data_IF_592446840299
#
_entry.id   IF_592446840299
#
_cell.length_a   1.000
_cell.length_b   1.000
_cell.length_c   1.000
_cell.angle_alpha   90.00
_cell.angle_beta   90.00
_cell.angle_gamma   90.00
#
_symmetry.space_group_name_H-M   'P 1'
#
loop_
_entity.id
_entity.type
_entity.pdbx_description
1 polymer ?
#
# COMPACT_ATOMS: atom_id res chain seq x y z
N UNK A 1 -0.58 -18.35 3.49
CA UNK A 1 -0.39 -16.98 4.58
C UNK A 1 -0.97 -16.21 3.76
N UNK A 2 -2.14 -15.58 3.94
CA UNK A 2 -2.40 -13.87 3.50
C UNK A 2 -1.23 -12.87 3.87
N UNK A 3 -1.26 -12.50 2.76
CA UNK A 3 -0.60 -10.97 3.31
C UNK A 3 -1.32 -9.93 3.58
N UNK A 4 -0.81 -9.21 4.38
CA UNK A 4 -1.47 -7.99 4.76
C UNK A 4 -0.73 -6.59 3.68
N UNK A 5 -1.30 -5.73 3.59
CA UNK A 5 -1.16 -4.53 3.22
C UNK A 5 -1.40 -3.25 3.96
N UNK A 6 -0.77 -2.08 3.76
CA UNK A 6 -1.07 -1.08 5.01
C UNK A 6 -1.28 0.29 4.02
N UNK A 7 -2.29 1.32 4.65
CA UNK A 7 -2.11 2.03 4.51
C UNK A 7 -1.35 3.27 5.76
N UNK A 8 -1.40 4.48 5.63
CA UNK A 8 -0.67 5.68 6.08
C UNK A 8 -1.90 6.21 6.29
N UNK A 9 -2.02 6.75 8.03
CA UNK A 9 -2.98 7.78 8.43
C UNK A 9 -2.07 8.96 9.43
N UNK A 10 -2.42 9.90 9.32
CA UNK A 10 -1.43 11.04 10.05
C UNK A 10 -2.83 11.59 10.82
N UNK A 11 -2.60 11.60 12.53
CA UNK A 11 -3.86 11.93 13.06
C UNK A 11 -3.47 13.20 13.63
N UNK A 12 -4.69 13.57 13.97
CA UNK A 12 -5.04 14.97 14.26
C UNK A 12 -4.56 15.22 15.87
N UNK A 13 -3.36 15.41 16.10
CA UNK A 13 -2.87 15.94 17.31
C UNK A 13 -2.00 15.02 18.09
N UNK A 14 -1.59 14.88 19.20
CA UNK A 14 -0.45 14.24 20.14
C UNK A 14 -1.47 13.04 20.81
N UNK A 15 -2.56 12.81 20.38
CA UNK A 15 -3.78 11.69 20.83
C UNK A 15 -3.35 10.52 20.48
N UNK A 16 -3.96 9.44 21.28
CA UNK A 16 -3.84 7.83 21.49
C UNK A 16 -4.20 7.43 19.87
N UNK A 17 -2.80 6.45 19.32
CA UNK A 17 -3.51 5.91 17.98
C UNK A 17 -4.60 5.08 18.43
N UNK A 18 -5.10 5.01 19.42
CA UNK A 18 -5.96 4.32 19.45
C UNK A 18 -7.42 4.86 19.22
N UNK A 19 -7.56 6.07 19.29
CA UNK A 19 -8.60 7.31 19.13
C UNK A 19 -8.76 7.67 17.80
N UNK A 20 -8.38 7.36 16.87
CA UNK A 20 -8.13 7.33 15.23
C UNK A 20 -9.78 6.97 14.46
N UNK A 21 -9.83 7.71 13.55
CA UNK A 21 -11.77 7.96 12.78
C UNK A 21 -12.15 9.18 13.60
N UNK A 22 -11.68 10.46 13.37
CA UNK A 22 -11.90 11.67 13.04
C UNK A 22 -11.87 12.14 12.00
N UNK A 23 -13.11 13.30 11.42
CA UNK A 23 -12.77 13.63 10.39
C UNK A 23 -11.77 14.45 9.84
N UNK A 24 -10.48 14.83 11.00
CA UNK A 24 -9.67 15.24 10.83
C UNK A 24 -8.35 14.53 10.32
N UNK A 25 -8.29 13.20 10.71
CA UNK A 25 -7.59 12.62 10.10
C UNK A 25 -7.16 12.59 8.81
N UNK A 26 -5.81 12.45 8.28
CA UNK A 26 -5.50 12.20 6.96
C UNK A 26 -5.09 11.03 6.76
N UNK A 27 -5.65 10.43 5.35
CA UNK A 27 -4.86 9.49 4.96
C UNK A 27 -3.68 9.76 4.46
N UNK A 28 -2.43 9.26 3.96
CA UNK A 28 -1.77 8.76 2.55
C UNK A 28 -2.13 8.79 0.98
N UNK A 29 -2.28 9.58 0.06
CA UNK A 29 -2.72 9.38 -1.27
C UNK A 29 -1.61 9.61 -2.27
N UNK A 30 -1.40 8.99 -3.38
CA UNK A 30 -0.61 9.35 -4.43
C UNK A 30 -0.91 10.27 -5.27
N UNK A 31 -0.17 11.32 -5.12
CA UNK A 31 -0.59 12.47 -6.31
C UNK A 31 0.07 12.18 -7.65
N UNK A 32 -0.66 13.23 -8.53
CA UNK A 32 -0.15 13.30 -10.29
C UNK A 32 1.16 12.91 -10.37
N UNK A 33 2.00 13.77 -9.56
CA UNK A 33 3.64 13.90 -9.74
C UNK A 33 4.39 12.72 -9.40
N UNK A 34 3.08 11.65 -8.81
CA UNK A 34 4.09 10.37 -8.31
C UNK A 34 4.28 10.09 -6.89
N UNK A 35 4.72 11.63 -6.32
CA UNK A 35 4.69 12.12 -4.98
C UNK A 35 3.51 11.47 -3.93
N UNK A 36 3.60 11.45 -2.13
CA UNK A 36 2.71 11.49 -1.59
C UNK A 36 1.94 12.37 -0.53
N UNK A 37 1.01 13.01 -0.33
CA UNK A 37 0.61 13.94 0.60
C UNK A 37 -0.50 12.99 0.95
N UNK A 38 -0.16 13.84 2.90
CA UNK A 38 -1.68 13.51 3.23
C UNK A 38 -2.75 14.59 3.63
N UNK A 39 -3.89 13.99 3.02
CA UNK A 39 -5.38 14.41 3.07
C UNK A 39 -6.34 13.77 3.27
N UNK A 40 -7.80 14.90 3.47
CA UNK A 40 -8.80 14.07 4.14
C UNK A 40 -9.57 13.37 2.85
N UNK A 41 -10.24 12.72 3.22
CA UNK A 41 -10.71 11.50 2.46
C UNK A 41 -11.87 12.30 1.10
N UNK A 42 -12.55 13.64 1.47
CA UNK A 42 -13.64 14.27 0.72
C UNK A 42 -12.62 15.17 0.02
N UNK A 43 -11.51 15.82 -0.10
CA UNK A 43 -10.53 16.24 -0.53
C UNK A 43 -9.64 15.30 -1.69
N UNK A 44 -9.70 14.09 -1.25
CA UNK A 44 -8.55 13.25 -2.26
C UNK A 44 -9.76 12.72 -3.24
N UNK A 45 -11.15 12.59 -2.53
CA UNK A 45 -12.19 12.01 -3.85
C UNK A 45 -12.42 13.25 -4.89
N UNK A 46 -12.34 14.52 -4.58
CA UNK A 46 -12.95 15.60 -5.53
C UNK A 46 -11.69 15.93 -6.36
N UNK A 47 -9.84 15.69 -5.57
CA UNK A 47 -8.74 15.16 -6.97
C UNK A 47 -8.67 13.69 -7.63
N UNK A 48 -10.03 12.94 -7.25
CA UNK A 48 -9.62 11.52 -7.71
C UNK A 48 -8.04 11.06 -7.66
N UNK A 49 -7.71 11.05 -5.98
CA UNK A 49 -6.82 10.61 -5.80
C UNK A 49 -6.85 9.02 -5.10
N UNK A 50 -6.01 7.89 -5.51
CA UNK A 50 -5.49 7.17 -5.02
C UNK A 50 -4.67 6.42 -3.78
N UNK A 51 -5.48 5.81 -2.83
CA UNK A 51 -4.79 6.07 -1.82
C UNK A 51 -3.47 5.09 -1.80
N UNK A 52 -2.43 5.69 -1.17
CA UNK A 52 -1.16 4.88 -1.04
C UNK A 52 -1.51 3.41 0.06
N UNK A 53 -1.16 2.75 -0.72
CA UNK A 53 -1.03 1.10 -0.14
C UNK A 53 0.46 0.55 -0.67
N UNK A 54 0.99 0.27 0.84
CA UNK A 54 2.22 -0.25 1.25
C UNK A 54 2.29 -1.81 1.18
N UNK A 55 3.67 -2.66 0.81
CA UNK A 55 3.59 -3.81 1.14
C UNK A 55 3.89 -4.01 2.64
N UNK A 56 4.40 -3.44 3.39
CA UNK A 56 5.44 -3.56 4.98
C UNK A 56 4.77 -2.16 5.67
N UNK A 57 4.47 -2.36 6.65
CA UNK A 57 4.27 -1.42 7.64
C UNK A 57 5.79 -0.58 7.96
N UNK A 58 6.96 -1.07 7.86
CA UNK A 58 8.03 0.03 7.87
C UNK A 58 8.04 0.95 6.78
N UNK A 59 7.74 0.15 5.24
CA UNK A 59 7.78 1.14 4.24
C UNK A 59 6.72 1.64 4.16
N UNK A 60 5.17 1.59 4.55
CA UNK A 60 4.21 2.73 4.79
C UNK A 60 4.75 3.78 5.95
N UNK A 61 5.68 3.20 7.29
CA UNK A 61 5.78 4.48 7.70
C UNK A 61 6.68 5.62 7.56
N UNK A 62 7.80 4.88 6.89
CA UNK A 62 8.98 5.71 6.24
C UNK A 62 8.05 6.80 4.97
N UNK A 63 7.08 5.87 4.35
CA UNK A 63 6.39 6.95 3.25
C UNK A 63 5.60 8.05 4.06
N UNK A 64 5.03 7.76 5.08
CA UNK A 64 4.51 8.95 6.08
C UNK A 64 5.22 9.89 6.76
N UNK A 65 6.32 9.68 7.14
CA UNK A 65 7.35 10.35 7.34
C UNK A 65 8.14 11.54 6.55
N UNK A 66 7.99 10.67 5.56
CA UNK A 66 8.64 11.84 4.30
C UNK A 66 7.61 12.30 3.94
N UNK A 67 6.11 12.49 3.81
CA UNK A 67 5.37 13.15 3.47
C UNK A 67 4.31 13.77 4.19
N UNK A 68 5.19 13.71 5.61
CA UNK A 68 4.10 14.91 6.88
C UNK A 68 4.58 15.84 6.73
N UNK A 69 3.91 17.05 6.40
CA UNK A 69 4.43 18.01 6.84
C UNK A 69 3.65 18.80 8.38
N UNK A 70 2.05 18.34 8.77
CA UNK A 70 1.76 18.68 10.16
C UNK A 70 2.55 18.25 11.34
N UNK A 71 3.33 17.19 11.10
CA UNK A 71 4.30 16.14 12.13
C UNK A 71 3.19 15.69 13.30
N UNK A 72 2.08 15.58 13.16
CA UNK A 72 0.88 14.54 13.37
C UNK A 72 1.50 13.01 13.89
N UNK A 73 1.19 12.49 14.43
CA UNK A 73 1.08 11.29 14.76
C UNK A 73 0.72 10.41 13.66
N UNK A 74 1.86 9.72 13.15
CA UNK A 74 1.84 8.74 11.77
C UNK A 74 1.76 7.65 12.45
N UNK A 75 0.61 6.56 11.47
CA UNK A 75 0.57 5.09 11.99
C UNK A 75 0.43 4.36 10.37
N UNK A 76 1.11 2.95 10.15
CA UNK A 76 0.58 2.39 9.53
C UNK A 76 -0.37 1.34 9.80
N UNK A 77 -1.59 1.24 9.05
CA UNK A 77 -3.06 0.65 9.43
C UNK A 77 -2.44 -0.82 8.55
N UNK A 78 -2.90 -2.08 9.07
CA UNK A 78 -3.24 -3.11 8.27
C UNK A 78 -4.93 -2.60 7.64
N UNK A 79 -4.51 -3.10 5.67
CA UNK A 79 -5.89 -2.57 5.03
C UNK A 79 -6.32 -4.24 5.12
N UNK A 80 -7.61 -4.23 4.83
CA UNK A 80 -7.87 -5.85 4.64
C UNK A 80 -8.49 -5.73 2.87
N UNK A 81 -7.42 -6.21 1.85
CA UNK A 81 -8.23 -5.98 0.51
C UNK A 81 -9.41 -6.42 0.33
N UNK A 82 -9.61 -5.67 -0.50
CA UNK A 82 -10.79 -5.81 -1.01
C UNK A 82 -11.48 -7.12 -2.07
N UNK A 83 -12.35 -7.70 -1.57
CA UNK A 83 -12.95 -8.70 -2.42
C UNK A 83 -12.60 -8.79 -3.82
N UNK A 84 -12.54 -8.57 -4.27
CA UNK A 84 -12.01 -8.00 -5.86
C UNK A 84 -10.82 -8.32 -6.17
N UNK A 85 -9.62 -8.42 -5.05
CA UNK A 85 -8.01 -8.60 -5.00
C UNK A 85 -8.62 -10.13 -5.33
N UNK A 86 -7.47 -10.99 -6.24
CA UNK A 86 -7.33 -12.06 -6.63
C UNK A 86 -5.54 -12.73 -5.69
N UNK A 87 -6.07 -12.67 -4.65
CA UNK A 87 -5.31 -12.86 -3.11
C UNK A 87 -4.70 -13.95 -2.92
N UNK A 88 -5.30 -15.38 -3.95
CA UNK A 88 -4.82 -16.46 -4.20
C UNK A 88 -3.69 -16.92 -5.28
N UNK A 89 -4.70 -15.85 -6.48
CA UNK A 89 -3.85 -15.73 -7.64
C UNK A 89 -2.77 -15.35 -7.77
N UNK A 90 -2.77 -14.03 -6.98
CA UNK A 90 -1.17 -13.72 -6.79
C UNK A 90 -0.43 -14.13 -6.62
N UNK A 91 -0.72 -14.17 -4.73
CA UNK A 91 0.48 -15.26 -4.12
C UNK A 91 0.68 -16.76 -5.24
N UNK A 92 -0.33 -17.20 -5.77
CA UNK A 92 0.37 -18.22 -6.79
C UNK A 92 1.83 -17.81 -8.04
N UNK A 93 1.15 -16.85 -8.57
CA UNK A 93 2.13 -15.74 -9.72
C UNK A 93 3.38 -15.16 -9.19
N UNK A 94 3.26 -14.24 -7.90
CA UNK A 94 4.58 -14.05 -7.33
C UNK A 94 5.19 -15.19 -6.66
N UNK A 95 4.73 -16.12 -5.98
CA UNK A 95 5.45 -17.84 -5.69
C UNK A 95 6.41 -18.10 -7.10
N UNK A 96 6.75 -18.00 -8.46
CA UNK A 96 6.89 -18.42 -9.21
C UNK A 96 8.34 -17.40 -9.66
N UNK A 97 7.67 -16.12 -9.19
CA UNK A 97 8.82 -15.09 -10.03
C UNK A 97 10.10 -15.20 -8.55
N UNK A 98 11.62 -14.91 -9.52
CA UNK A 98 12.96 -14.39 -8.89
C UNK A 98 12.56 -13.94 -8.01
N UNK A 99 13.31 -13.97 -6.30
CA UNK A 99 13.21 -13.12 -5.47
C UNK A 99 14.19 -11.94 -5.27
N UNK A 100 15.12 -11.97 -6.51
CA UNK A 100 15.44 -10.52 -6.91
C UNK A 100 15.16 -9.94 -7.59
N UNK A 101 14.09 -10.12 -8.67
CA UNK A 101 13.33 -9.11 -9.29
C UNK A 101 12.97 -7.53 -8.65
N UNK A 102 13.08 -6.58 -9.88
CA UNK A 102 12.91 -5.02 -8.89
C UNK A 102 11.60 -4.99 -8.81
N UNK A 103 10.72 -4.66 -7.96
CA UNK A 103 9.89 -4.16 -7.01
C UNK A 103 8.98 -3.27 -8.41
N UNK A 104 9.93 -2.99 -9.12
CA UNK A 104 9.31 -1.69 -9.98
C UNK A 104 8.63 -2.71 -10.88
N UNK A 105 9.41 -3.42 -11.66
CA UNK A 105 8.92 -4.65 -12.50
C UNK A 105 7.75 -5.22 -12.07
N UNK A 106 7.80 -6.14 -11.21
CA UNK A 106 6.88 -6.92 -10.42
C UNK A 106 5.62 -6.02 -10.39
N UNK A 107 5.83 -4.68 -9.83
CA UNK A 107 4.42 -3.56 -9.84
C UNK A 107 3.63 -3.28 -11.12
N UNK A 108 5.10 -3.09 -12.44
CA UNK A 108 4.48 -2.48 -13.65
C UNK A 108 3.40 -3.88 -14.35
N UNK A 109 3.99 -5.30 -13.90
CA UNK A 109 3.47 -6.29 -14.73
C UNK A 109 2.44 -6.49 -14.15
N UNK A 110 2.04 -6.34 -12.42
CA UNK A 110 0.64 -6.05 -11.92
C UNK A 110 -0.31 -5.41 -12.50
N UNK A 111 0.02 -4.44 -12.63
CA UNK A 111 -0.65 -3.48 -13.06
C UNK A 111 -1.41 -3.74 -14.25
N UNK A 112 -0.33 -4.04 -15.23
CA UNK A 112 -0.30 -4.46 -16.86
C UNK A 112 -1.62 -5.63 -16.77
N UNK A 113 -1.60 -6.76 -15.63
CA UNK A 113 -1.99 -8.08 -15.60
C UNK A 113 -3.41 -7.44 -15.38
N UNK A 114 -3.83 -6.78 -14.11
CA UNK A 114 -5.37 -5.87 -13.77
C UNK A 114 -5.51 -5.21 -14.67
N UNK A 115 -5.10 -4.30 -15.72
CA UNK A 115 -6.05 -3.11 -16.32
C UNK A 115 -6.23 -5.03 -18.22
N UNK A 116 -5.60 -5.55 -17.89
CA UNK A 116 -5.97 -6.69 -19.18
C UNK A 116 -7.03 -7.39 -19.05
N UNK A 117 -7.24 -7.50 -17.27
CA UNK A 117 -8.24 -8.32 -16.55
C UNK A 117 -9.69 -7.72 -16.77
N UNK A 118 -9.48 -6.13 -16.76
CA UNK A 118 -10.70 -5.50 -17.17
C UNK A 118 -10.28 -4.62 -16.02
N UNK A 119 -9.51 -4.72 -14.84
CA UNK A 119 -9.86 -3.48 -13.75
C UNK A 119 -9.63 -1.95 -14.40
N UNK A 120 -10.59 -1.36 -13.71
CA UNK A 120 -10.93 0.17 -14.33
C UNK A 120 -10.54 0.84 -13.31
N UNK A 121 -11.04 0.57 -12.05
CA UNK A 121 -11.05 1.44 -10.90
C UNK A 121 -9.22 1.58 -10.31
N UNK A 122 -8.65 2.25 -10.56
CA UNK A 122 -6.95 3.00 -9.76
C UNK A 122 -6.43 2.38 -8.31
N UNK A 123 -7.79 2.46 -7.71
CA UNK A 123 -7.59 1.92 -6.18
C UNK A 123 -7.69 0.67 -5.80
N UNK A 124 -8.23 -0.19 -6.65
CA UNK A 124 -8.03 -1.82 -6.81
C UNK A 124 -7.10 -2.22 -7.72
N UNK A 125 -6.28 -1.75 -8.53
CA UNK A 125 -5.04 -1.66 -8.97
C UNK A 125 -3.99 -1.70 -8.02
N UNK A 126 -4.21 -0.08 -7.45
CA UNK A 126 -3.22 -0.22 -6.40
C UNK A 126 -3.21 -1.24 -5.14
N UNK A 127 -4.30 -1.84 -4.76
CA UNK A 127 -4.64 -2.93 -3.78
C UNK A 127 -3.97 -4.11 -4.53
N UNK A 128 -3.92 -4.54 -5.90
CA UNK A 128 -3.44 -5.22 -6.30
C UNK A 128 -2.28 -5.42 -6.57
N UNK A 129 -1.18 -4.59 -6.82
CA UNK A 129 0.15 -4.10 -6.98
C UNK A 129 0.74 -4.07 -5.69
N UNK A 130 0.09 -3.62 -4.63
CA UNK A 130 0.90 -3.56 -2.78
C UNK A 130 0.83 -5.05 -2.40
N UNK A 131 -0.47 -5.77 -2.56
CA UNK A 131 -0.49 -7.49 -2.21
C UNK A 131 0.76 -7.73 -3.20
N UNK A 132 1.13 -7.68 -4.21
CA UNK A 132 1.70 -8.58 -4.90
C UNK A 132 3.36 -8.04 -4.42
N UNK A 133 3.27 -7.25 -4.14
CA UNK A 133 4.55 -6.43 -3.46
C UNK A 133 5.06 -7.14 -2.26
N UNK A 134 3.99 -7.33 -1.39
CA UNK A 134 3.83 -7.85 0.04
C UNK A 134 3.82 -9.14 -0.08
N UNK A 135 3.81 -9.96 -0.81
CA UNK A 135 4.11 -11.57 -1.45
C UNK A 135 5.65 -11.60 -1.80
N UNK A 136 6.03 -10.93 -2.53
CA UNK A 136 7.18 -10.72 -2.98
C UNK A 136 8.23 -10.12 -1.53
N UNK A 137 8.03 -9.28 -0.64
CA UNK A 137 8.68 -9.28 0.37
C UNK A 137 8.58 -10.29 1.25
N UNK A 138 7.66 -10.75 1.26
CA UNK A 138 7.46 -11.93 2.03
C UNK A 138 8.70 -13.57 1.99
N UNK A 139 8.34 -13.10 0.61
CA UNK A 139 9.64 -14.61 -0.42
C UNK A 139 10.96 -14.05 0.24
N UNK A 140 11.27 -12.49 -0.20
CA UNK A 140 12.72 -12.12 0.38
C UNK A 140 12.79 -12.34 1.32
N UNK A 141 11.92 -12.16 2.75
CA UNK A 141 11.82 -12.50 3.73
C UNK A 141 12.49 -13.94 4.45
N UNK A 142 12.16 -14.91 4.00
CA UNK A 142 12.23 -15.92 3.99
C UNK A 142 13.49 -16.40 3.10
N UNK A 143 13.83 -15.97 1.82
CA UNK A 143 15.53 -16.68 1.41
C UNK A 143 16.13 -16.07 2.54
N UNK A 144 16.15 -14.86 2.93
CA UNK A 144 16.88 -14.29 3.69
C UNK A 144 17.27 -15.03 5.00
N UNK A 145 15.92 -15.49 5.47
CA UNK A 145 16.47 -16.82 6.60
C UNK A 145 16.88 -17.61 6.72
N UNK A 146 16.85 -18.05 5.79
CA UNK A 146 17.51 -19.48 5.41
C UNK A 146 18.52 -19.57 4.33
N UNK A 147 19.12 -18.05 4.15
CA UNK A 147 20.73 -17.86 4.12
C UNK A 147 21.34 -17.51 5.15
N UNK A 148 21.68 -18.30 6.13
CA UNK A 148 22.79 -18.39 6.82
C UNK A 148 23.97 -17.96 6.25
#
# INVERSE_FOLDING_TARGET
>A
MTQTIYCVVEFCGKGDPMFGGTAADWSLYKTEDGAHAFMGAAEAQRCKLVMAYFPTAAEAEKAGAAASTRKGLISALPVKPRLEVPTGQISWIVGNKHVGEEDRELAEDFADRAKRAGAEDPDLIAQIVAYALACHRANQALVAHFRL
#
